data_IF_242525014125
#
_entry.id   IF_242525014125
#
_cell.length_a   1.000
_cell.length_b   1.000
_cell.length_c   1.000
_cell.angle_alpha   90.00
_cell.angle_beta   90.00
_cell.angle_gamma   90.00
#
_symmetry.space_group_name_H-M   'P 1'
#
loop_
_entity.id
_entity.type
_entity.pdbx_description
1 polymer ?
#
# COMPACT_ATOMS: atom_id res chain seq x y z
N UNK A 1 -8.43 5.30 -19.49
CA UNK A 1 -9.41 5.37 -18.23
C UNK A 1 -9.06 4.11 -17.83
N UNK A 2 -9.61 4.41 -16.14
CA UNK A 2 -8.69 3.84 -14.78
C UNK A 2 -9.95 3.21 -14.49
N UNK A 3 -9.50 1.78 -13.96
CA UNK A 3 -10.59 1.28 -13.53
C UNK A 3 -10.55 1.21 -12.05
N UNK A 4 -11.46 1.69 -11.13
CA UNK A 4 -11.04 2.38 -9.87
C UNK A 4 -12.56 1.64 -8.94
N UNK A 5 -11.90 0.57 -7.80
CA UNK A 5 -12.55 0.31 -7.22
C UNK A 5 -13.52 1.08 -5.65
N UNK A 6 -12.58 2.14 -5.66
CA UNK A 6 -13.19 3.33 -4.80
C UNK A 6 -12.32 4.26 -4.29
N UNK A 7 -12.66 5.33 -4.40
CA UNK A 7 -12.13 6.40 -3.53
C UNK A 7 -12.78 7.02 -1.99
N UNK A 8 -11.98 7.06 -0.94
CA UNK A 8 -12.61 7.26 0.31
C UNK A 8 -11.46 8.25 0.78
N UNK A 9 -11.79 8.82 1.94
CA UNK A 9 -11.27 9.62 2.95
C UNK A 9 -11.18 9.09 4.41
N UNK A 10 -9.77 8.86 4.99
CA UNK A 10 -10.08 8.19 6.17
C UNK A 10 -8.24 8.61 7.09
N UNK A 11 -7.47 8.24 7.84
CA UNK A 11 -6.63 8.04 7.94
C UNK A 11 -5.69 6.59 7.38
N UNK A 12 -4.19 7.17 6.97
CA UNK A 12 -3.66 6.05 6.57
C UNK A 12 -3.21 4.81 7.81
N UNK A 13 -3.19 3.89 7.65
CA UNK A 13 -3.46 3.04 8.58
C UNK A 13 -2.17 2.11 8.87
N UNK A 14 -1.29 2.58 8.46
CA UNK A 14 -0.20 1.52 7.84
C UNK A 14 1.11 2.25 7.76
N UNK A 15 2.39 1.60 7.69
CA UNK A 15 3.56 2.41 7.59
C UNK A 15 4.19 3.51 8.19
N UNK A 16 5.04 4.58 7.79
CA UNK A 16 5.61 5.59 8.01
C UNK A 16 4.30 6.55 8.52
N UNK A 17 3.34 6.46 7.38
CA UNK A 17 2.34 7.47 7.27
C UNK A 17 1.14 7.23 8.01
N UNK A 18 1.05 6.17 8.98
CA UNK A 18 -0.17 5.84 9.83
C UNK A 18 -0.34 7.01 10.82
N UNK A 19 -1.97 7.42 10.75
CA UNK A 19 -2.60 8.33 11.35
C UNK A 19 -2.61 9.51 10.30
N UNK A 20 -1.94 10.20 9.44
CA UNK A 20 -2.39 11.02 8.86
C UNK A 20 -3.27 11.08 7.83
N UNK A 21 -4.21 11.90 7.38
CA UNK A 21 -5.10 11.75 7.13
C UNK A 21 -5.21 12.00 5.39
N UNK A 22 -5.56 10.75 4.72
CA UNK A 22 -5.29 10.77 3.35
C UNK A 22 -6.93 10.45 2.39
N UNK A 23 -6.70 10.72 1.28
CA UNK A 23 -7.73 10.12 0.33
C UNK A 23 -7.40 8.67 -0.52
N UNK A 24 -7.61 7.94 -0.16
CA UNK A 24 -7.15 6.44 -1.21
C UNK A 24 -8.15 6.44 -2.53
N UNK A 25 -7.06 6.18 -2.91
CA UNK A 25 -7.65 6.14 -4.74
C UNK A 25 -7.21 4.03 -4.99
N UNK A 26 -8.16 3.63 -4.85
CA UNK A 26 -7.96 2.01 -4.74
C UNK A 26 -8.40 1.52 -6.37
N UNK A 27 -7.43 0.73 -6.97
CA UNK A 27 -7.84 0.75 -8.45
C UNK A 27 -8.10 -0.88 -8.36
N UNK A 28 -8.72 -1.43 -9.56
CA UNK A 28 -9.01 -3.22 -9.25
C UNK A 28 -7.90 -3.50 -10.26
N UNK A 29 -7.92 -4.69 -9.72
CA UNK A 29 -7.18 -5.62 -10.77
C UNK A 29 -5.76 -5.80 -9.92
N UNK A 30 -4.80 -6.62 -9.75
CA UNK A 30 -3.63 -7.52 -9.85
C UNK A 30 -3.17 -8.34 -10.18
N UNK A 31 -1.82 -8.25 -10.29
CA UNK A 31 -0.79 -9.16 -11.29
C UNK A 31 -0.49 -10.51 -9.88
N UNK A 32 -0.68 -10.16 -9.23
CA UNK A 32 -0.69 -11.30 -8.26
C UNK A 32 -1.88 -11.97 -7.34
N UNK A 33 -1.63 -13.11 -6.76
CA UNK A 33 -2.37 -13.82 -6.09
C UNK A 33 -1.84 -14.25 -4.90
N UNK A 34 -2.13 -13.35 -3.39
CA UNK A 34 -1.81 -13.76 -2.73
C UNK A 34 -3.17 -14.53 -1.41
N UNK A 35 -2.77 -15.04 -0.76
CA UNK A 35 -3.87 -16.06 -0.20
C UNK A 35 -4.16 -15.14 1.03
N UNK A 36 -3.28 -14.35 1.35
CA UNK A 36 -3.84 -13.13 2.93
C UNK A 36 -4.49 -11.81 2.06
N UNK A 37 -4.79 -12.38 1.03
CA UNK A 37 -4.98 -10.59 0.30
C UNK A 37 -6.44 -10.14 1.02
N UNK A 38 -6.61 -9.18 1.76
CA UNK A 38 -8.18 -8.70 2.54
C UNK A 38 -8.63 -7.76 1.11
N UNK A 39 -8.26 -7.35 0.48
CA UNK A 39 -9.01 -6.33 -0.68
C UNK A 39 -9.60 -7.43 -1.85
N UNK A 40 -11.01 -7.38 -1.92
CA UNK A 40 -12.08 -7.23 -2.85
C UNK A 40 -12.06 -5.74 -3.44
N UNK A 41 -11.16 -6.50 -5.09
CA UNK A 41 -11.20 -5.64 -5.97
C UNK A 41 -11.81 -6.01 -7.74
N UNK A 42 -13.22 -6.91 -7.00
CA UNK A 42 -13.64 -7.65 -8.45
C UNK A 42 -14.67 -6.43 -9.24
N UNK A 43 -14.78 -5.59 -8.21
CA UNK A 43 -16.04 -4.23 -8.67
C UNK A 43 -14.91 -2.99 -8.73
N UNK A 44 -15.23 -2.75 -9.81
CA UNK A 44 -14.94 -1.44 -10.48
C UNK A 44 -16.03 -0.13 -11.09
N UNK A 45 -15.65 1.04 -11.17
CA UNK A 45 -15.90 2.20 -12.22
C UNK A 45 -15.07 2.60 -12.93
N UNK A 46 -15.12 2.84 -14.34
CA UNK A 46 -13.87 3.53 -15.24
C UNK A 46 -14.56 5.09 -15.01
N UNK A 47 -13.25 5.64 -14.58
CA UNK A 47 -12.82 6.95 -14.38
C UNK A 47 -11.98 7.72 -15.28
N UNK A 48 -12.51 8.73 -16.04
CA UNK A 48 -11.59 9.50 -16.66
C UNK A 48 -10.26 10.21 -15.20
N UNK A 49 -8.85 10.51 -15.41
CA UNK A 49 -8.45 11.56 -14.62
C UNK A 49 -9.27 12.66 -14.50
N UNK A 50 -10.06 13.40 -14.82
CA UNK A 50 -10.77 14.72 -14.58
C UNK A 50 -11.95 14.11 -13.41
N UNK A 51 -12.22 12.76 -13.74
CA UNK A 51 -13.17 11.89 -12.71
C UNK A 51 -12.53 12.13 -11.08
N UNK A 52 -11.22 11.08 -10.95
CA UNK A 52 -10.39 10.70 -10.36
C UNK A 52 -9.86 12.29 -9.39
N UNK A 53 -9.44 13.23 -9.95
CA UNK A 53 -9.02 14.36 -9.81
C UNK A 53 -10.48 15.14 -9.01
N UNK A 54 -11.13 15.39 -9.52
CA UNK A 54 -12.66 15.95 -8.60
C UNK A 54 -12.92 14.93 -7.89
N UNK A 55 -13.11 13.84 -7.71
CA UNK A 55 -13.09 13.10 -6.59
C UNK A 55 -12.44 13.16 -5.60
N UNK A 56 -11.01 13.30 -5.53
CA UNK A 56 -9.91 13.65 -4.45
C UNK A 56 -10.00 14.94 -4.36
N UNK A 57 -10.33 15.70 -4.82
CA UNK A 57 -10.38 17.30 -4.59
C UNK A 57 -11.97 17.81 -3.33
N UNK A 58 -12.67 16.96 -3.36
CA UNK A 58 -13.53 16.95 -2.54
C UNK A 58 -12.95 16.87 -0.81
N UNK A 59 -11.80 16.25 -0.92
CA UNK A 59 -11.72 16.27 0.33
C UNK A 59 -9.94 17.04 1.08
N UNK A 60 -10.74 17.81 2.41
CA UNK A 60 -9.20 18.73 2.31
C UNK A 60 -7.75 17.96 2.86
N UNK A 61 -7.43 16.53 2.41
CA UNK A 61 -6.21 15.90 2.97
C UNK A 61 -5.44 16.03 1.56
N UNK A 62 -4.23 16.52 1.68
CA UNK A 62 -3.04 16.83 0.40
C UNK A 62 -2.51 15.46 0.15
N UNK A 63 -2.46 14.31 1.03
CA UNK A 63 -1.97 13.09 1.33
C UNK A 63 -3.00 12.40 0.05
N UNK A 64 -2.72 11.65 -1.37
CA UNK A 64 -2.99 10.84 -1.66
C UNK A 64 -2.61 9.19 -1.53
N UNK A 65 -2.88 8.32 -0.92
CA UNK A 65 -2.58 6.82 -1.50
C UNK A 65 -3.10 6.30 -2.38
N UNK A 66 -2.29 5.80 -3.73
CA UNK A 66 -2.57 5.35 -5.20
C UNK A 66 -2.64 3.54 -4.16
N UNK A 67 -3.56 2.86 -4.55
CA UNK A 67 -3.43 1.66 -3.81
C UNK A 67 -4.62 0.45 -4.74
N UNK A 68 -4.61 -0.66 -4.29
CA UNK A 68 -5.77 -1.58 -4.66
C UNK A 68 -5.16 -2.86 -4.85
N UNK A 69 -5.12 -3.85 -6.01
CA UNK A 69 -4.84 -4.99 -6.13
C UNK A 69 -3.56 -4.35 -6.34
N UNK A 70 -3.01 -3.65 -7.53
CA UNK A 70 -1.78 -3.71 -7.92
C UNK A 70 -1.90 -2.14 -8.86
N UNK A 71 -1.74 -1.36 -8.16
CA UNK A 71 -1.66 0.37 -8.81
C UNK A 71 -0.95 0.60 -10.10
N UNK A 72 0.73 -0.64 -9.46
CA UNK A 72 1.28 0.07 -11.21
C UNK A 72 0.86 -0.81 -12.55
N UNK A 73 0.00 -0.87 -12.45
CA UNK A 73 -0.90 -1.44 -13.73
C UNK A 73 -1.42 -0.85 -14.34
N UNK A 74 -2.08 0.44 -14.01
CA UNK A 74 -2.77 1.60 -14.32
C UNK A 74 -2.21 3.37 -13.75
N UNK A 75 -1.51 2.97 -12.88
CA UNK A 75 -1.34 4.65 -12.85
C UNK A 75 -0.14 5.14 -13.97
N UNK A 76 -0.24 6.29 -14.28
CA UNK A 76 0.79 6.77 -15.32
C UNK A 76 0.89 8.04 -15.28
N UNK A 77 2.02 8.57 -15.63
CA UNK A 77 2.05 9.80 -15.66
C UNK A 77 1.22 11.00 -16.26
N UNK A 78 0.07 10.74 -16.85
CA UNK A 78 -0.88 11.51 -16.90
C UNK A 78 -1.55 11.84 -15.51
N UNK A 79 -1.80 10.59 -15.08
CA UNK A 79 -2.64 10.97 -13.76
C UNK A 79 -2.03 11.43 -12.60
N UNK A 80 -0.44 11.58 -12.59
CA UNK A 80 0.11 11.78 -11.38
C UNK A 80 0.50 13.12 -11.87
N UNK A 81 0.78 14.14 -12.79
CA UNK A 81 0.56 15.09 -13.17
C UNK A 81 -0.56 16.28 -12.68
N UNK A 82 -1.84 15.26 -13.02
CA UNK A 82 -2.97 15.92 -12.93
C UNK A 82 -3.74 16.25 -11.04
N UNK A 83 -2.71 15.28 -10.60
CA UNK A 83 -2.96 15.11 -9.08
C UNK A 83 -2.25 16.09 -8.79
N UNK A 84 -0.79 16.37 -9.22
CA UNK A 84 -0.14 17.13 -8.29
C UNK A 84 -0.49 19.00 -8.97
N UNK A 85 -1.53 18.78 -10.01
CA UNK A 85 -1.80 20.52 -10.73
C UNK A 85 -2.89 20.89 -9.38
N UNK A 86 -3.33 19.82 -8.59
CA UNK A 86 -4.51 20.25 -7.62
C UNK A 86 -4.04 20.49 -6.06
N UNK A 87 -2.18 20.21 -5.98
CA UNK A 87 -1.61 20.53 -4.73
C UNK A 87 -1.75 19.03 -3.87
N UNK A 88 -2.14 17.75 -4.38
CA UNK A 88 -2.15 16.53 -3.97
C UNK A 88 -0.45 16.05 -3.78
N UNK A 89 -0.17 15.54 -2.36
CA UNK A 89 1.18 14.52 -2.18
C UNK A 89 0.94 12.79 -2.44
N UNK A 90 1.72 12.40 -3.51
CA UNK A 90 1.40 11.16 -3.98
C UNK A 90 2.04 9.89 -3.33
N UNK A 91 1.37 9.34 -2.38
CA UNK A 91 1.89 7.89 -2.00
C UNK A 91 1.26 6.83 -3.00
N UNK A 92 2.78 6.06 -3.04
CA UNK A 92 1.77 4.62 -3.98
C UNK A 92 2.32 3.14 -3.18
N UNK A 93 1.42 2.65 -2.85
CA UNK A 93 1.45 1.35 -2.16
C UNK A 93 1.71 0.32 -3.47
N UNK A 94 3.04 -0.49 -3.88
CA UNK A 94 2.95 -0.99 -4.93
C UNK A 94 3.70 -2.86 -4.38
N UNK A 95 3.62 -3.97 -5.26
CA UNK A 95 4.21 -5.43 -4.60
C UNK A 95 5.65 -5.35 -5.59
N UNK A 96 6.12 -3.90 -6.09
CA UNK A 96 6.97 -3.77 -6.61
C UNK A 96 7.87 -4.49 -7.91
N UNK A 97 6.68 -5.10 -8.77
CA UNK A 97 7.26 -5.97 -9.48
C UNK A 97 7.23 -5.08 -11.21
N UNK A 98 6.71 -4.08 -11.04
CA UNK A 98 6.22 -2.95 -12.11
C UNK A 98 7.11 -2.06 -11.80
N UNK A 99 7.57 -1.34 -13.06
CA UNK A 99 7.59 0.30 -13.15
C UNK A 99 7.18 1.23 -12.80
N UNK A 100 7.05 2.19 -11.97
CA UNK A 100 6.19 3.50 -11.82
C UNK A 100 6.65 4.56 -12.22
N UNK A 101 5.51 5.12 -12.83
CA UNK A 101 5.71 6.42 -13.77
C UNK A 101 6.72 7.80 -12.36
N UNK A 102 7.01 8.70 -13.20
CA UNK A 102 7.97 9.71 -12.37
C UNK A 102 6.92 10.36 -11.58
N UNK A 103 7.47 11.24 -10.75
CA UNK A 103 6.34 12.12 -10.08
C UNK A 103 5.91 11.82 -8.83
N UNK A 104 6.00 10.28 -8.23
CA UNK A 104 5.46 9.87 -6.97
C UNK A 104 6.54 10.04 -6.49
N UNK A 105 5.57 10.99 -4.98
CA UNK A 105 6.41 11.64 -4.24
C UNK A 105 6.68 10.46 -2.70
N UNK A 106 6.19 9.51 -2.29
CA UNK A 106 6.23 8.23 -1.36
C UNK A 106 6.25 7.16 -2.16
N UNK A 107 7.36 6.32 -1.66
CA UNK A 107 6.42 4.85 -2.36
C UNK A 107 7.08 4.04 -1.65
N UNK A 108 5.57 3.14 -1.33
CA UNK A 108 5.87 1.99 -0.53
C UNK A 108 6.18 0.67 -0.90
N UNK A 109 7.02 -0.06 -1.31
CA UNK A 109 6.98 -1.13 -1.64
C UNK A 109 7.09 -2.57 -0.61
N UNK A 110 5.49 -3.09 -0.71
CA UNK A 110 4.82 -4.28 -0.12
C UNK A 110 5.34 -5.53 -0.83
N UNK A 111 6.54 -6.11 -0.77
CA UNK A 111 6.88 -7.72 -1.33
C UNK A 111 6.19 -8.59 -1.44
N UNK A 112 5.62 -9.49 -2.17
CA UNK A 112 5.23 -10.63 -1.86
C UNK A 112 6.17 -11.41 -2.62
N UNK A 113 6.51 -13.09 -2.01
CA UNK A 113 6.88 -14.42 -2.29
C UNK A 113 7.06 -14.47 -4.00
N UNK A 114 5.76 -14.60 -4.11
CA UNK A 114 5.55 -14.96 -5.92
C UNK A 114 5.88 -13.95 -6.69
N UNK A 115 6.09 -12.76 -6.65
CA UNK A 115 6.52 -11.73 -7.21
C UNK A 115 7.80 -11.58 -7.49
N UNK A 116 8.40 -11.36 -8.69
CA UNK A 116 9.42 -10.50 -8.66
C UNK A 116 9.67 -9.56 -8.75
N UNK A 117 10.49 -9.09 -7.88
CA UNK A 117 10.84 -7.51 -7.25
C UNK A 117 11.52 -6.96 -8.40
N UNK A 118 11.14 -5.45 -9.37
CA UNK A 118 12.25 -5.33 -10.21
C UNK A 118 12.29 -3.39 -9.40
N UNK A 119 11.72 -2.97 -8.77
CA UNK A 119 12.06 -1.81 -7.86
C UNK A 119 12.86 -2.07 -6.75
N UNK A 120 14.43 -1.57 -7.14
CA UNK A 120 15.35 -1.37 -6.05
C UNK A 120 15.29 -0.38 -4.86
N UNK A 121 14.66 0.78 -5.13
CA UNK A 121 14.52 1.66 -4.51
C UNK A 121 13.15 2.35 -3.34
N UNK A 122 12.54 2.74 -2.09
CA UNK A 122 11.77 3.13 -1.71
C UNK A 122 11.74 4.24 -1.02
N UNK A 123 10.48 4.87 0.16
CA UNK A 123 11.07 5.39 0.98
C UNK A 123 10.40 4.66 1.98
N UNK A 124 9.51 3.17 1.89
CA UNK A 124 9.70 2.27 3.01
C UNK A 124 9.49 0.78 1.85
N UNK A 125 9.53 -0.31 2.76
CA UNK A 125 9.75 -1.63 2.12
C UNK A 125 8.51 -2.09 3.95
N UNK A 126 7.24 -2.40 3.36
CA UNK A 126 6.31 -3.40 3.98
C UNK A 126 6.24 -4.74 3.46
N UNK A 127 6.24 -5.13 5.14
CA UNK A 127 6.58 -6.74 4.65
C UNK A 127 5.16 -7.38 5.07
N UNK A 128 4.45 -8.05 4.76
CA UNK A 128 3.33 -8.83 5.81
C UNK A 128 4.03 -10.30 6.00
N UNK A 129 4.20 -10.23 7.11
CA UNK A 129 5.16 -11.28 7.69
C UNK A 129 4.43 -12.47 7.43
N UNK A 130 4.69 -13.55 7.55
CA UNK A 130 4.29 -14.94 6.97
C UNK A 130 5.26 -16.16 7.45
N UNK A 131 6.55 -16.07 8.10
CA UNK A 131 7.59 -16.56 8.51
C UNK A 131 8.70 -17.00 7.20
N UNK A 132 8.27 -16.37 6.45
CA UNK A 132 9.68 -16.13 5.08
C UNK A 132 11.01 -15.85 5.90
N UNK A 133 12.10 -15.94 4.91
CA UNK A 133 13.20 -14.69 4.85
C UNK A 133 12.83 -14.10 4.26
N UNK A 134 12.93 -12.94 5.28
CA UNK A 134 12.44 -11.02 5.06
C UNK A 134 13.80 -10.54 4.78
N UNK A 135 14.78 -10.98 5.47
CA UNK A 135 16.49 -10.24 5.27
C UNK A 135 16.20 -9.96 4.11
N UNK A 136 16.12 -10.84 2.67
CA UNK A 136 16.21 -10.77 1.86
C UNK A 136 16.37 -9.58 0.88
N UNK A 137 14.76 -9.10 1.55
CA UNK A 137 14.50 -7.44 1.45
C UNK A 137 15.28 -6.69 1.33
N UNK A 138 15.91 -6.35 2.60
CA UNK A 138 16.85 -5.76 2.98
C UNK A 138 18.09 -5.70 2.02
N UNK A 139 18.38 -6.53 1.71
CA UNK A 139 19.72 -6.58 0.54
C UNK A 139 19.12 -6.20 -1.28
N UNK A 140 17.53 -6.88 -1.01
CA UNK A 140 17.47 -6.18 -2.69
C UNK A 140 16.94 -5.02 -2.91
N UNK A 141 16.19 -3.89 -1.83
CA UNK A 141 15.49 -2.88 -1.99
C UNK A 141 16.70 -1.97 -0.95
N UNK A 142 16.71 -0.83 -1.48
CA UNK A 142 17.15 0.36 -0.86
C UNK A 142 15.91 0.97 -0.23
N UNK A 143 15.97 1.22 1.08
CA UNK A 143 15.22 1.95 1.50
C UNK A 143 15.36 2.53 3.08
N UNK A 144 14.92 3.50 3.79
CA UNK A 144 15.27 4.31 5.05
C UNK A 144 14.43 3.59 6.15
N UNK A 145 13.64 2.95 5.05
CA UNK A 145 12.28 2.36 6.74
C UNK A 145 12.22 1.01 6.20
N UNK A 146 12.37 -0.50 7.35
CA UNK A 146 11.40 -1.33 6.67
C UNK A 146 10.46 -2.13 8.11
N UNK A 147 9.21 -1.94 7.37
CA UNK A 147 8.43 -2.94 8.20
C UNK A 147 8.12 -4.40 7.91
N UNK A 148 7.75 -4.61 9.26
CA UNK A 148 6.73 -6.28 9.17
C UNK A 148 5.53 -5.78 9.79
N UNK A 149 4.85 -6.56 9.04
CA UNK A 149 3.35 -6.45 9.30
C UNK A 149 3.01 -7.60 9.90
N UNK A 150 1.98 -8.02 10.74
CA UNK A 150 1.58 -9.00 10.93
C UNK A 150 0.31 -9.07 9.91
N UNK A 151 0.61 -11.08 9.83
CA UNK A 151 -0.66 -11.35 8.60
C UNK A 151 -2.16 -11.42 9.55
N UNK A 152 -2.98 -10.97 8.93
CA UNK A 152 -4.19 -11.11 9.31
C UNK A 152 -5.07 -12.14 9.11
N UNK A 153 -5.79 -13.17 9.58
CA UNK A 153 -6.24 -14.34 9.16
C UNK A 153 -7.95 -14.27 10.09
N UNK A 154 -8.77 -15.00 9.15
CA UNK A 154 -10.23 -14.99 9.54
C UNK A 154 -10.36 -16.61 9.68
N UNK A 155 -9.62 -17.70 10.82
CA UNK A 155 -9.99 -18.94 11.54
C UNK A 155 -11.56 -18.98 11.85
N UNK A 156 -12.15 -19.95 11.48
CA UNK A 156 -13.56 -19.77 12.16
C UNK A 156 -14.34 -18.84 12.41
N UNK A 157 -14.37 -17.80 12.03
CA UNK A 157 -15.02 -16.68 12.19
C UNK A 157 -14.21 -15.32 13.01
N UNK A 158 -13.23 -15.87 13.29
CA UNK A 158 -12.73 -14.92 14.43
C UNK A 158 -11.21 -14.56 13.67
N UNK A 159 -11.09 -13.23 13.75
CA UNK A 159 -9.67 -12.70 13.08
C UNK A 159 -8.77 -12.82 14.65
N UNK A 160 -7.61 -13.52 14.11
CA UNK A 160 -6.40 -13.60 14.22
C UNK A 160 -5.47 -13.42 13.68
N UNK A 161 -3.81 -13.03 14.46
CA UNK A 161 -3.00 -12.53 13.43
C UNK A 161 -1.45 -13.10 14.30
N UNK A 162 -0.24 -13.27 13.63
CA UNK A 162 0.57 -13.45 14.20
C UNK A 162 1.98 -12.45 14.80
N UNK A 163 0.70 -11.61 15.35
CA UNK A 163 1.54 -10.34 16.07
C UNK A 163 3.08 -10.92 16.87
N UNK A 164 2.48 -11.83 17.66
CA UNK A 164 3.97 -12.04 18.95
C UNK A 164 4.58 -12.52 18.19
N UNK A 165 4.66 -13.61 17.61
CA UNK A 165 6.28 -13.76 16.62
C UNK A 165 6.47 -12.84 15.45
N UNK A 166 5.84 -11.59 14.81
CA UNK A 166 6.52 -10.44 14.31
C UNK A 166 7.10 -9.47 15.79
N UNK A 167 6.46 -9.41 16.70
CA UNK A 167 7.31 -8.45 17.59
C UNK A 167 8.50 -9.24 18.14
N UNK A 168 8.52 -10.48 18.05
CA UNK A 168 9.56 -11.11 18.74
C UNK A 168 11.28 -11.66 17.53
N UNK A 169 10.40 -11.25 16.48
CA UNK A 169 11.57 -11.12 15.05
C UNK A 169 12.27 -9.90 15.28
N UNK A 170 11.06 -8.94 15.36
CA UNK A 170 11.81 -7.47 15.65
C UNK A 170 12.50 -6.86 16.78
N UNK A 171 12.48 -7.57 17.60
CA UNK A 171 13.14 -7.45 18.82
C UNK A 171 14.90 -8.15 18.97
N UNK A 172 14.91 -8.93 18.08
CA UNK A 172 15.96 -9.63 17.53
C UNK A 172 16.68 -9.11 16.31
N UNK A 173 15.94 -8.02 15.40
CA UNK A 173 16.50 -7.45 14.08
C UNK A 173 15.85 -5.75 14.46
N UNK A 174 16.30 -5.31 15.04
CA UNK A 174 16.19 -3.84 14.96
C UNK A 174 16.15 -3.24 14.01
N UNK A 175 16.39 -3.28 13.36
CA UNK A 175 16.53 -2.12 11.85
C UNK A 175 14.90 -2.83 11.22
N UNK A 176 14.19 -3.32 11.59
CA UNK A 176 12.58 -3.57 11.17
C UNK A 176 11.79 -3.12 12.24
N UNK A 177 10.54 -2.52 12.03
CA UNK A 177 9.64 -1.68 12.69
C UNK A 177 8.52 -2.47 12.07
N UNK A 178 7.53 -2.67 13.55
CA UNK A 178 6.23 -2.76 13.42
C UNK A 178 5.21 -1.88 12.82
N UNK A 179 4.62 -2.15 11.58
CA UNK A 179 3.78 -1.75 10.68
C UNK A 179 2.31 -2.55 11.59
N UNK A 180 1.25 -2.02 11.77
CA UNK A 180 0.10 -2.36 12.15
C UNK A 180 -1.08 -2.08 11.26
N UNK A 181 -2.36 -2.63 11.14
CA UNK A 181 -3.59 -2.20 9.99
C UNK A 181 -4.17 -1.47 10.89
N UNK A 182 -3.76 0.03 11.61
CA UNK A 182 -4.26 0.37 12.76
C UNK A 182 -5.99 0.98 12.31
N UNK A 183 -6.21 1.11 11.07
CA UNK A 183 -7.79 0.95 10.45
C UNK A 183 -8.82 0.24 10.99
N UNK A 184 -8.32 -0.61 11.03
CA UNK A 184 -8.95 -2.21 11.55
C UNK A 184 -8.86 -1.69 12.96
N UNK A 185 -8.04 -1.90 13.96
CA UNK A 185 -8.07 -1.68 14.98
C UNK A 185 -9.26 -0.45 15.68
N UNK A 186 -9.09 0.81 15.16
CA UNK A 186 -9.90 1.81 15.50
C UNK A 186 -11.42 1.62 14.53
N UNK A 187 -11.63 0.80 13.82
CA UNK A 187 -12.91 0.02 13.17
C UNK A 187 -13.42 1.41 12.43
N UNK A 188 -12.32 2.36 11.62
CA UNK A 188 -12.41 3.00 10.55
C UNK A 188 -11.74 2.43 9.00
N UNK A 189 -12.32 2.91 8.38
CA UNK A 189 -12.26 2.44 6.87
C UNK A 189 -10.82 2.87 6.52
#
# INVERSE_FOLDING_TARGET
MYRVNEIFYSLQGEGANTGTPAVFVRFSGCNLSCFFCDTDFSSYTEMSVEDIVSAVSAYPARLVVLTGGEPSLQVDRKLVDALHAVNKYLAIETNGTRPLPEGIDFVTISPKETGKIILQEADEVKVVYIGQDVERYTAWISAPRYFLQPCSEVKNGVQTDNREEVIRYILNHPHWRLSLQTHKILNIR
#
